data_IF_916534299512
#
_entry.id   IF_916534299512
#
_cell.length_a   1.000
_cell.length_b   1.000
_cell.length_c   1.000
_cell.angle_alpha   90.00
_cell.angle_beta   90.00
_cell.angle_gamma   90.00
#
_symmetry.space_group_name_H-M   'P 1'
#
loop_
_entity.id
_entity.type
_entity.pdbx_description
1 polymer ?
#
# COMPACT_ATOMS: atom_id res chain seq x y z
N UNK A 1 16.69 -2.65 -76.46
CA UNK A 1 16.31 -3.05 -75.17
C UNK A 1 16.39 -1.87 -74.13
N UNK A 2 17.35 -0.85 -74.48
CA UNK A 2 17.90 -0.04 -73.40
C UNK A 2 16.95 0.94 -72.61
N UNK A 3 15.98 1.60 -73.43
CA UNK A 3 15.05 2.63 -73.71
C UNK A 3 14.38 2.18 -72.72
N UNK A 4 13.80 0.73 -72.88
CA UNK A 4 12.30 0.22 -71.77
C UNK A 4 12.47 -0.07 -70.00
N UNK A 5 13.86 -0.14 -70.13
CA UNK A 5 14.64 -0.19 -68.82
C UNK A 5 14.58 0.80 -68.12
N UNK A 6 14.35 2.48 -68.47
CA UNK A 6 14.57 3.49 -67.71
C UNK A 6 12.99 3.90 -67.27
N UNK A 7 12.07 3.66 -68.38
CA UNK A 7 10.33 3.89 -67.70
C UNK A 7 10.03 2.99 -67.15
N UNK A 8 10.76 1.77 -66.40
CA UNK A 8 10.16 0.80 -65.17
C UNK A 8 10.81 1.68 -64.03
N UNK A 9 11.72 2.17 -63.91
CA UNK A 9 12.36 2.48 -62.85
C UNK A 9 12.09 4.04 -62.60
N UNK A 10 11.33 4.75 -63.52
CA UNK A 10 10.99 6.28 -63.75
C UNK A 10 9.48 5.84 -62.55
N UNK A 11 8.94 4.69 -62.83
CA UNK A 11 7.81 4.66 -62.06
C UNK A 11 7.19 3.70 -61.13
N UNK A 12 8.46 2.97 -60.61
CA UNK A 12 8.55 2.96 -59.46
C UNK A 12 9.09 3.63 -58.27
N UNK A 13 10.07 4.87 -58.66
CA UNK A 13 10.31 5.90 -57.41
C UNK A 13 9.12 7.00 -57.65
N UNK A 14 8.14 6.55 -58.57
CA UNK A 14 6.94 7.55 -58.34
C UNK A 14 5.83 7.41 -57.19
N UNK A 15 5.90 5.82 -56.82
CA UNK A 15 4.83 5.57 -56.17
C UNK A 15 5.23 5.24 -54.88
N UNK A 16 6.40 5.47 -54.59
CA UNK A 16 7.29 5.27 -53.20
C UNK A 16 7.17 6.81 -52.33
N UNK A 17 6.97 7.60 -53.19
CA UNK A 17 6.79 9.03 -52.31
C UNK A 17 5.12 9.54 -51.98
N UNK A 18 4.26 8.14 -51.99
CA UNK A 18 2.67 8.36 -51.63
C UNK A 18 2.04 7.69 -50.73
N UNK A 19 3.00 7.05 -49.66
CA UNK A 19 2.59 6.62 -48.17
C UNK A 19 3.61 7.49 -46.79
N UNK A 20 4.13 8.09 -47.35
CA UNK A 20 4.27 9.03 -46.17
C UNK A 20 2.76 9.87 -45.61
N UNK A 21 2.07 8.54 -45.24
CA UNK A 21 0.93 9.19 -44.36
C UNK A 21 1.51 9.79 -43.10
N UNK A 22 1.21 11.06 -42.68
CA UNK A 22 1.14 12.08 -42.12
C UNK A 22 0.81 10.84 -40.55
N UNK A 23 1.86 10.56 -39.63
CA UNK A 23 1.28 9.94 -38.51
C UNK A 23 1.68 11.96 -37.99
N UNK A 24 0.74 12.94 -37.76
CA UNK A 24 0.72 13.95 -36.92
C UNK A 24 1.16 13.12 -35.87
N UNK A 25 2.49 13.27 -35.18
CA UNK A 25 2.61 13.10 -33.85
C UNK A 25 1.52 14.42 -33.38
N UNK A 26 0.57 14.01 -32.44
CA UNK A 26 0.41 14.96 -32.45
C UNK A 26 0.90 15.77 -31.32
N UNK A 27 1.54 16.75 -31.26
CA UNK A 27 2.58 17.68 -30.20
C UNK A 27 2.07 17.53 -28.52
N UNK A 28 2.92 16.87 -27.71
CA UNK A 28 2.20 17.02 -26.33
C UNK A 28 1.82 18.19 -26.06
N UNK A 29 0.81 18.12 -25.80
CA UNK A 29 -0.42 18.89 -25.12
C UNK A 29 0.10 20.16 -23.89
N UNK A 30 1.16 19.08 -23.10
CA UNK A 30 1.98 20.27 -22.14
C UNK A 30 3.26 20.90 -22.94
N UNK A 31 3.21 20.49 -23.83
CA UNK A 31 4.44 21.26 -24.60
C UNK A 31 4.22 22.91 -25.75
N UNK A 32 2.92 22.81 -25.95
CA UNK A 32 2.26 24.15 -26.31
C UNK A 32 2.34 25.08 -25.38
N UNK A 33 2.94 26.17 -26.16
CA UNK A 33 3.09 27.66 -25.79
C UNK A 33 2.10 28.17 -24.62
N UNK A 34 1.44 27.82 -24.65
CA UNK A 34 0.12 28.38 -23.22
C UNK A 34 -0.19 27.43 -22.61
N UNK A 35 0.23 26.44 -22.63
CA UNK A 35 -0.23 25.33 -21.95
C UNK A 35 -0.15 25.66 -20.12
N UNK A 36 -1.05 25.32 -19.44
CA UNK A 36 -1.27 25.87 -17.98
C UNK A 36 -2.07 25.03 -16.84
N UNK A 37 -1.87 24.23 -16.13
CA UNK A 37 -2.04 22.94 -15.41
C UNK A 37 -2.28 23.70 -14.25
N UNK A 38 -3.67 22.94 -13.51
CA UNK A 38 -3.60 23.74 -12.12
C UNK A 38 -3.66 21.90 -11.45
N UNK A 39 -2.45 21.79 -10.34
CA UNK A 39 -1.91 20.93 -9.68
C UNK A 39 -2.57 20.43 -7.93
N UNK A 40 -3.68 19.68 -7.77
CA UNK A 40 -3.80 19.58 -6.07
C UNK A 40 -2.65 18.87 -5.53
N UNK A 41 -2.27 19.45 -4.67
CA UNK A 41 -0.83 18.44 -3.79
C UNK A 41 -0.82 19.34 -2.41
N UNK A 42 -0.69 18.21 -1.51
CA UNK A 42 -0.20 18.68 -0.29
C UNK A 42 0.00 19.57 0.47
N UNK A 43 0.79 20.41 -0.41
CA UNK A 43 1.84 21.08 -0.03
C UNK A 43 2.78 22.32 -1.27
N UNK A 44 2.71 23.56 -1.93
CA UNK A 44 3.66 23.88 -2.83
C UNK A 44 4.72 23.28 -2.49
N UNK A 45 5.61 23.83 -1.14
CA UNK A 45 7.01 23.46 -0.84
C UNK A 45 7.03 21.56 -1.39
N UNK A 46 6.45 20.65 -0.85
CA UNK A 46 6.26 19.19 -0.48
C UNK A 46 6.35 18.91 -2.26
N UNK A 47 5.84 19.60 -3.24
CA UNK A 47 5.65 19.29 -4.73
C UNK A 47 6.64 19.99 -5.26
N UNK A 48 7.43 21.07 -4.98
CA UNK A 48 8.50 21.44 -5.76
C UNK A 48 9.63 20.57 -5.22
N UNK A 49 9.70 20.51 -4.09
CA UNK A 49 11.01 19.14 -3.56
C UNK A 49 10.72 18.14 -4.41
N UNK A 50 9.92 17.52 -4.90
CA UNK A 50 9.40 16.32 -4.87
C UNK A 50 9.65 16.08 -6.91
N UNK A 51 9.20 17.03 -7.18
CA UNK A 51 8.57 16.94 -8.45
C UNK A 51 9.14 18.51 -9.82
N UNK A 52 9.23 19.32 -8.86
CA UNK A 52 9.15 20.66 -9.80
C UNK A 52 10.59 20.74 -10.54
N UNK A 53 11.94 20.66 -10.21
CA UNK A 53 13.19 20.34 -11.38
C UNK A 53 12.70 19.27 -12.48
N UNK A 54 11.93 18.51 -12.16
CA UNK A 54 11.84 17.16 -13.14
C UNK A 54 10.40 17.83 -14.18
N UNK A 55 9.30 18.33 -13.50
CA UNK A 55 8.40 18.95 -14.25
C UNK A 55 9.26 20.02 -15.46
N UNK A 56 9.87 21.14 -14.86
CA UNK A 56 10.93 22.33 -15.59
C UNK A 56 11.72 22.13 -16.42
N UNK A 57 12.70 20.65 -16.30
CA UNK A 57 13.15 19.80 -17.48
C UNK A 57 12.22 19.53 -18.02
N UNK A 58 11.12 18.86 -18.27
CA UNK A 58 10.40 17.68 -18.95
C UNK A 58 9.52 18.92 -19.84
N UNK A 59 8.57 20.13 -19.26
CA UNK A 59 8.03 20.87 -19.42
C UNK A 59 8.39 23.06 -19.42
N UNK A 60 10.03 23.01 -20.19
CA UNK A 60 9.96 24.03 -19.69
C UNK A 60 9.15 25.27 -20.25
N UNK A 61 8.50 25.51 -20.73
CA UNK A 61 7.83 26.16 -21.38
C UNK A 61 5.82 26.04 -20.96
N UNK A 62 5.97 25.35 -19.84
CA UNK A 62 4.47 24.74 -19.00
C UNK A 62 4.33 25.54 -18.17
N UNK A 63 3.20 26.11 -17.65
CA UNK A 63 2.81 27.17 -16.76
C UNK A 63 1.90 26.57 -15.55
N UNK A 64 2.49 26.48 -14.23
CA UNK A 64 1.77 25.63 -13.29
C UNK A 64 1.30 26.12 -12.39
N UNK A 65 0.36 25.51 -11.10
CA UNK A 65 0.09 26.61 -10.03
C UNK A 65 -0.34 24.92 -9.43
N UNK A 66 0.16 25.01 -7.95
CA UNK A 66 -0.12 24.20 -7.01
C UNK A 66 -1.08 24.70 -5.95
N UNK A 67 -2.26 23.75 -5.58
CA UNK A 67 -3.12 24.19 -4.86
C UNK A 67 -2.94 23.32 -3.78
N UNK A 68 -2.75 23.88 -2.31
CA UNK A 68 -2.85 22.79 -0.86
C UNK A 68 -4.11 22.12 -1.18
N UNK A 69 -3.71 20.72 -0.38
CA UNK A 69 -4.69 19.85 0.08
C UNK A 69 -4.93 19.60 1.54
N UNK A 70 -4.15 20.52 1.97
CA UNK A 70 -3.95 20.42 3.91
C UNK A 70 -5.13 20.59 4.16
N UNK A 71 -5.99 21.69 3.51
CA UNK A 71 -7.36 21.50 4.50
C UNK A 71 -8.35 20.50 4.51
N UNK A 72 -7.87 19.30 3.17
CA UNK A 72 -8.83 18.43 3.32
C UNK A 72 -8.00 17.49 4.42
N UNK A 73 -6.57 17.12 4.48
CA UNK A 73 -6.21 16.42 4.87
C UNK A 73 -6.74 17.18 6.17
N UNK A 74 -6.39 17.85 7.20
CA UNK A 74 -6.94 18.36 8.40
C UNK A 74 -8.24 18.49 8.82
N UNK A 75 -9.37 18.01 7.89
CA UNK A 75 -11.17 17.61 8.01
C UNK A 75 -11.67 19.03 7.83
N UNK A 76 -11.11 20.03 7.82
CA UNK A 76 -11.43 21.69 7.85
C UNK A 76 -12.52 21.89 6.67
N UNK A 77 -12.16 21.15 5.31
CA UNK A 77 -12.97 20.96 4.36
C UNK A 77 -13.26 19.92 3.82
N UNK A 78 -14.61 19.75 3.29
CA UNK A 78 -14.94 18.41 2.77
C UNK A 78 -14.47 18.59 0.73
N UNK A 79 -14.76 17.11 0.55
CA UNK A 79 -13.58 17.21 -0.61
C UNK A 79 -14.31 17.76 -1.67
N UNK A 80 -16.07 17.69 -1.96
CA UNK A 80 -16.64 18.72 -2.99
C UNK A 80 -16.41 19.85 -2.90
N UNK A 81 -16.57 20.58 -1.54
CA UNK A 81 -16.34 21.81 -1.84
C UNK A 81 -14.59 22.39 -2.08
N UNK A 82 -13.86 22.17 -1.69
CA UNK A 82 -12.59 21.68 -1.82
C UNK A 82 -12.36 21.82 -3.60
N UNK A 83 -13.07 20.62 -4.30
CA UNK A 83 -12.83 20.84 -5.61
C UNK A 83 -13.42 21.26 -6.38
N UNK A 84 -15.09 22.04 -6.21
CA UNK A 84 -15.38 22.84 -6.44
C UNK A 84 -14.89 24.47 -6.99
N UNK A 85 -14.33 24.75 -5.27
CA UNK A 85 -13.69 26.15 -5.15
C UNK A 85 -12.15 26.23 -6.16
N UNK A 86 -11.39 25.02 -6.44
CA UNK A 86 -10.22 24.56 -6.63
C UNK A 86 -10.50 24.45 -8.62
N UNK A 87 -10.65 23.83 -8.81
CA UNK A 87 -10.92 23.45 -10.28
C UNK A 87 -9.65 22.71 -10.67
N UNK A 88 -8.73 21.87 -9.85
CA UNK A 88 -7.89 21.66 -10.22
C UNK A 88 -7.61 20.66 -11.69
N UNK A 89 -6.43 20.29 -12.69
CA UNK A 89 -6.34 19.32 -13.33
C UNK A 89 -6.23 18.13 -12.91
N UNK A 90 -4.93 17.55 -12.47
CA UNK A 90 -4.04 17.05 -11.34
C UNK A 90 -4.74 16.86 -10.07
N UNK A 91 -4.37 15.75 -9.30
CA UNK A 91 -4.43 15.64 -7.97
C UNK A 91 -3.97 14.47 -7.19
N UNK A 92 -3.39 15.35 -6.25
CA UNK A 92 -2.26 14.18 -5.51
C UNK A 92 -3.77 13.96 -4.31
N UNK A 93 -4.95 12.60 -4.19
CA UNK A 93 -5.47 12.49 -3.57
C UNK A 93 -5.05 11.89 -2.07
N UNK A 94 -5.27 12.72 -0.78
CA UNK A 94 -4.80 11.95 0.22
C UNK A 94 -5.57 10.79 0.57
N UNK A 95 -4.86 9.54 1.02
CA UNK A 95 -5.12 8.37 1.08
C UNK A 95 -6.66 8.14 1.94
N UNK A 96 -6.65 8.63 3.00
CA UNK A 96 -7.94 8.87 3.71
C UNK A 96 -9.16 8.83 2.85
N UNK A 97 -9.24 9.72 2.01
CA UNK A 97 -10.34 10.76 0.83
C UNK A 97 -10.49 9.73 -0.52
N UNK A 98 -9.92 9.00 -0.66
CA UNK A 98 -9.84 8.15 -2.41
C UNK A 98 -11.40 7.82 -2.48
N UNK A 99 -12.05 7.02 -1.23
CA UNK A 99 -13.30 6.47 -1.35
C UNK A 99 -13.83 7.54 -1.78
N UNK A 100 -14.44 8.74 -1.11
CA UNK A 100 -14.99 9.49 -1.45
C UNK A 100 -15.02 10.51 -2.22
N UNK A 101 -13.86 10.59 -3.10
CA UNK A 101 -13.34 11.48 -4.27
C UNK A 101 -13.64 10.24 -5.20
N UNK A 102 -14.28 9.10 -5.27
CA UNK A 102 -14.30 8.25 -6.15
C UNK A 102 -16.24 8.11 -6.15
N UNK A 103 -16.85 8.16 -5.19
CA UNK A 103 -17.84 7.73 -4.75
C UNK A 103 -18.66 9.37 -4.89
N UNK A 104 -18.06 10.20 -5.07
CA UNK A 104 -18.78 11.77 -5.78
C UNK A 104 -18.23 12.11 -6.88
N UNK A 105 -17.70 11.26 -7.58
CA UNK A 105 -17.35 11.95 -9.00
C UNK A 105 -16.42 13.22 -9.26
N UNK A 106 -15.86 13.15 -8.10
CA UNK A 106 -14.48 14.72 -7.86
C UNK A 106 -13.35 13.94 -8.86
N UNK A 107 -13.12 12.74 -9.37
CA UNK A 107 -12.12 12.16 -10.23
C UNK A 107 -12.93 11.22 -11.45
N UNK A 108 -11.94 11.18 -12.14
CA UNK A 108 -12.32 10.51 -13.75
C UNK A 108 -11.92 8.80 -13.84
N UNK A 109 -12.83 8.02 -14.39
CA UNK A 109 -12.43 6.65 -14.40
C UNK A 109 -11.30 6.91 -15.78
N UNK A 110 -10.00 6.36 -14.99
CA UNK A 110 -8.60 6.19 -16.12
C UNK A 110 -8.66 5.03 -17.44
N UNK A 111 -9.61 4.26 -17.00
CA UNK A 111 -9.64 3.04 -17.89
C UNK A 111 -9.53 3.07 -19.70
N UNK A 112 -10.00 4.03 -19.97
CA UNK A 112 -10.34 4.44 -21.45
C UNK A 112 -8.65 5.32 -21.56
N UNK A 113 -8.43 6.18 -20.89
CA UNK A 113 -6.90 6.88 -21.46
C UNK A 113 -6.06 5.67 -21.10
N UNK A 114 -5.84 4.49 -19.71
CA UNK A 114 -4.41 3.73 -20.00
C UNK A 114 -4.59 3.01 -21.38
N UNK A 115 -6.17 2.64 -22.15
CA UNK A 115 -5.97 1.69 -22.91
C UNK A 115 -5.53 2.61 -24.45
N UNK A 116 -5.96 4.02 -24.22
CA UNK A 116 -5.50 4.97 -25.36
C UNK A 116 -4.19 5.28 -25.76
N UNK A 117 -3.72 4.97 -24.42
CA UNK A 117 -2.25 5.77 -24.31
C UNK A 117 -1.25 4.48 -23.97
N UNK A 118 -1.62 3.23 -24.29
CA UNK A 118 -1.12 1.99 -23.37
C UNK A 118 -0.25 2.10 -22.56
N UNK A 119 -1.33 2.56 -21.44
CA UNK A 119 0.22 2.80 -20.42
C UNK A 119 -0.44 1.91 -19.05
N UNK A 120 1.31 1.21 -19.22
CA UNK A 120 1.24 -0.45 -18.65
C UNK A 120 1.32 -0.44 -17.59
N UNK A 121 -0.26 -1.19 -16.87
CA UNK A 121 -0.35 -1.66 -15.39
C UNK A 121 0.03 -2.48 -14.91
N UNK A 122 1.13 -3.28 -16.31
CA UNK A 122 1.39 -4.78 -15.63
C UNK A 122 3.10 -4.35 -15.01
N UNK A 123 3.59 -3.00 -15.58
CA UNK A 123 4.94 -2.62 -14.65
C UNK A 123 4.33 -2.56 -13.24
N UNK A 124 3.39 -2.31 -12.39
CA UNK A 124 3.24 -2.06 -11.41
C UNK A 124 3.02 -3.80 -10.71
N UNK A 125 3.28 -3.60 -9.30
CA UNK A 125 2.61 -4.81 -8.14
C UNK A 125 1.30 -5.34 -8.49
N UNK A 126 0.89 -6.18 -9.01
CA UNK A 126 -0.16 -6.90 -9.14
C UNK A 126 -1.62 -6.96 -8.32
N UNK A 127 -0.97 -6.69 -6.97
CA UNK A 127 -1.84 -6.85 -5.77
C UNK A 127 -2.35 -5.46 -5.46
N UNK A 128 -1.55 -4.38 -5.51
CA UNK A 128 -1.90 -2.74 -6.07
C UNK A 128 -3.20 -2.73 -7.26
N UNK A 129 -2.97 -3.35 -8.24
CA UNK A 129 -3.70 -3.22 -9.15
C UNK A 129 -5.11 -3.60 -8.66
N UNK A 130 -4.88 -5.12 -8.25
CA UNK A 130 -6.54 -5.85 -8.19
C UNK A 130 -6.67 -4.50 -6.72
N UNK A 131 -6.60 -4.22 -5.75
CA UNK A 131 -6.58 -3.25 -5.33
C UNK A 131 -7.43 -1.87 -5.38
N UNK A 132 -6.92 -1.21 -6.63
CA UNK A 132 -7.37 -0.46 -7.04
C UNK A 132 -8.53 -0.79 -7.89
N UNK A 133 -8.87 -1.84 -8.92
CA UNK A 133 -9.88 -2.38 -9.29
C UNK A 133 -11.22 -2.75 -8.43
N UNK A 134 -10.64 -3.00 -6.93
CA UNK A 134 -11.68 -3.36 -5.95
C UNK A 134 -12.40 -2.04 -5.55
N UNK A 135 -11.44 -0.96 -4.83
CA UNK A 135 -11.56 0.63 -4.61
C UNK A 135 -12.62 1.09 -5.59
N UNK A 136 -12.22 0.98 -7.16
CA UNK A 136 -13.26 1.45 -7.91
C UNK A 136 -14.20 0.40 -8.63
N UNK A 137 -14.44 -0.40 -8.11
CA UNK A 137 -15.54 -1.67 -8.48
C UNK A 137 -15.40 -1.83 -9.75
N UNK A 138 -14.01 -2.43 -10.44
CA UNK A 138 -13.57 -2.95 -11.44
C UNK A 138 -12.91 -1.84 -12.02
N UNK A 139 -13.03 -0.43 -11.83
CA UNK A 139 -12.15 0.15 -12.53
C UNK A 139 -11.34 1.20 -12.07
N UNK A 140 -10.14 1.48 -12.69
CA UNK A 140 -8.89 2.50 -12.15
C UNK A 140 -9.19 3.91 -12.12
N UNK A 141 -9.75 4.53 -10.83
CA UNK A 141 -9.79 5.62 -11.02
C UNK A 141 -8.48 6.46 -10.58
N UNK A 142 -7.31 5.72 -10.00
CA UNK A 142 -6.10 6.62 -9.71
C UNK A 142 -5.12 5.66 -8.95
N UNK A 143 -3.91 6.04 -9.25
CA UNK A 143 -2.74 5.42 -8.90
C UNK A 143 -1.87 5.58 -8.17
N UNK A 144 -1.63 5.22 -6.44
CA UNK A 144 -0.41 5.34 -5.98
C UNK A 144 0.77 5.40 -6.27
N UNK A 145 1.46 6.38 -6.40
CA UNK A 145 3.10 6.26 -6.33
C UNK A 145 4.18 5.05 -5.75
N UNK A 146 3.58 5.10 -4.46
CA UNK A 146 4.17 4.33 -3.35
C UNK A 146 3.20 4.16 -2.28
N UNK A 147 3.19 2.64 -1.80
CA UNK A 147 2.79 2.70 -0.33
C UNK A 147 3.25 2.29 0.85
N UNK A 148 3.17 2.71 2.02
CA UNK A 148 3.81 1.76 3.22
C UNK A 148 3.04 0.67 3.70
N UNK A 149 3.65 0.54 4.91
CA UNK A 149 3.21 -1.23 5.27
C UNK A 149 4.57 -2.16 5.90
N UNK A 150 3.87 -2.90 6.17
CA UNK A 150 5.02 -3.87 7.04
C UNK A 150 5.59 -5.50 6.51
N UNK A 151 6.71 -5.83 6.99
CA UNK A 151 7.17 -6.94 5.97
C UNK A 151 7.52 -7.58 7.71
N UNK A 152 7.78 -9.42 7.24
CA UNK A 152 8.67 -10.41 8.33
C UNK A 152 10.46 -10.12 7.93
N UNK A 153 10.87 -9.48 8.96
CA UNK A 153 12.66 -9.67 9.08
C UNK A 153 13.02 -10.99 9.85
N UNK A 154 14.21 -11.44 9.21
CA UNK A 154 14.18 -13.03 10.41
C UNK A 154 16.28 -13.18 10.10
N UNK A 155 16.32 -13.45 11.58
CA UNK A 155 17.89 -13.31 11.14
C UNK A 155 18.13 -15.21 11.08
N UNK A 156 18.69 -14.77 9.62
CA UNK A 156 19.42 -16.35 8.80
C UNK A 156 20.04 -17.03 10.63
N UNK A 157 21.03 -16.68 10.71
CA UNK A 157 22.26 -16.95 11.74
C UNK A 157 21.50 -17.86 13.25
N UNK A 158 20.03 -17.39 13.50
CA UNK A 158 19.58 -17.65 14.92
C UNK A 158 18.59 -19.26 14.42
N UNK A 159 18.38 -18.75 13.50
CA UNK A 159 17.35 -19.66 13.00
C UNK A 159 18.67 -21.48 12.34
N UNK A 160 19.35 -21.08 11.70
CA UNK A 160 20.23 -21.88 11.59
C UNK A 160 21.19 -22.88 12.40
N UNK A 161 21.54 -21.96 13.69
CA UNK A 161 21.87 -22.47 14.70
C UNK A 161 20.92 -23.74 15.89
N UNK A 162 19.71 -23.46 15.58
CA UNK A 162 19.11 -24.04 15.92
C UNK A 162 18.39 -24.91 14.84
N UNK A 163 18.94 -25.09 13.58
CA UNK A 163 17.85 -26.47 12.68
C UNK A 163 16.63 -26.13 11.86
N UNK A 164 16.54 -24.87 12.14
CA UNK A 164 15.10 -24.02 11.93
C UNK A 164 15.10 -23.70 9.99
N UNK A 165 14.12 -24.10 9.67
CA UNK A 165 13.53 -23.71 8.52
C UNK A 165 13.46 -22.37 7.54
N UNK A 166 14.41 -21.68 7.39
CA UNK A 166 13.49 -20.21 6.83
C UNK A 166 12.33 -19.98 6.60
N UNK A 167 11.29 -19.11 7.26
CA UNK A 167 9.74 -18.64 6.84
C UNK A 167 10.03 -18.50 5.30
N UNK A 168 8.58 -19.42 4.08
CA UNK A 168 8.30 -19.09 3.29
C UNK A 168 8.04 -17.85 2.82
N UNK A 169 8.36 -17.25 1.49
CA UNK A 169 7.64 -16.02 1.22
C UNK A 169 6.60 -15.14 1.33
N UNK A 170 5.64 -16.15 1.58
CA UNK A 170 4.69 -15.96 2.66
C UNK A 170 4.13 -17.17 3.52
N UNK A 171 4.67 -17.00 4.64
CA UNK A 171 4.60 -18.12 5.57
C UNK A 171 3.03 -17.51 6.47
N UNK A 172 2.55 -18.76 7.34
CA UNK A 172 1.33 -18.72 7.71
C UNK A 172 1.41 -18.30 9.65
N UNK A 173 0.67 -17.22 10.11
CA UNK A 173 0.89 -16.75 11.60
C UNK A 173 1.25 -18.15 12.46
N UNK A 174 0.80 -19.08 11.77
CA UNK A 174 0.84 -20.62 12.91
C UNK A 174 2.29 -21.05 12.65
N UNK A 175 2.73 -20.77 11.25
CA UNK A 175 4.49 -21.20 11.03
C UNK A 175 5.44 -20.09 11.49
N UNK A 176 4.59 -18.61 11.71
CA UNK A 176 5.87 -17.61 12.41
C UNK A 176 5.48 -17.93 14.15
N UNK A 177 5.16 -18.15 14.17
CA UNK A 177 4.59 -18.09 15.68
C UNK A 177 5.29 -19.67 16.85
N UNK A 178 5.21 -20.45 15.39
CA UNK A 178 6.08 -21.85 15.95
C UNK A 178 7.70 -21.40 15.39
N UNK A 179 7.88 -20.87 14.81
CA UNK A 179 9.34 -20.27 14.98
C UNK A 179 9.71 -19.65 16.01
N UNK A 180 8.87 -18.52 15.94
CA UNK A 180 8.63 -17.82 17.69
C UNK A 180 9.16 -18.80 19.23
N UNK A 181 8.22 -19.53 19.12
CA UNK A 181 8.41 -20.99 20.00
C UNK A 181 9.66 -21.16 20.54
N UNK A 182 10.67 -21.22 19.21
CA UNK A 182 12.05 -21.54 19.66
C UNK A 182 12.77 -20.84 20.06
N UNK A 183 12.60 -19.80 20.47
CA UNK A 183 13.31 -18.51 20.76
C UNK A 183 12.55 -18.24 22.38
N UNK A 184 12.24 -18.62 23.38
CA UNK A 184 11.94 -18.34 24.60
C UNK A 184 12.68 -16.54 24.73
N UNK A 185 11.77 -15.58 25.05
CA UNK A 185 12.62 -14.02 25.12
C UNK A 185 13.14 -13.62 23.98
N UNK A 186 12.82 -14.30 23.00
CA UNK A 186 13.98 -13.42 21.73
C UNK A 186 13.11 -14.27 20.20
N UNK A 187 11.93 -14.46 20.48
CA UNK A 187 11.08 -15.02 19.15
C UNK A 187 10.99 -13.79 17.97
N UNK A 188 9.99 -13.12 18.14
CA UNK A 188 8.74 -12.56 17.19
C UNK A 188 9.00 -11.14 17.91
N UNK A 189 9.46 -9.60 17.25
CA UNK A 189 9.05 -8.30 17.93
C UNK A 189 8.04 -7.97 17.17
N UNK A 190 7.01 -7.32 17.71
CA UNK A 190 6.19 -6.84 17.28
C UNK A 190 5.44 -5.25 17.57
N UNK A 191 4.94 -4.16 16.82
CA UNK A 191 4.71 -2.64 17.24
C UNK A 191 3.36 -2.91 18.30
N UNK A 192 2.62 -4.03 18.20
CA UNK A 192 1.61 -4.01 18.59
C UNK A 192 1.40 -4.68 20.15
N UNK A 193 1.14 -3.56 21.03
CA UNK A 193 1.25 -3.27 22.78
C UNK A 193 1.24 -4.82 23.60
N UNK A 194 0.19 -5.64 22.82
CA UNK A 194 -0.19 -6.80 23.70
C UNK A 194 -0.71 -7.97 22.93
N UNK A 195 -1.25 -9.00 23.19
CA UNK A 195 -1.43 -10.54 22.76
C UNK A 195 -2.90 -10.33 22.15
N UNK A 196 -3.45 -9.42 22.81
CA UNK A 196 -5.05 -9.19 22.20
C UNK A 196 -4.79 -8.54 20.60
N UNK A 197 -4.08 -7.29 21.30
CA UNK A 197 -4.15 -6.89 19.61
C UNK A 197 -3.28 -7.54 18.62
N UNK A 198 -2.60 -8.81 18.49
CA UNK A 198 -1.54 -9.92 18.21
C UNK A 198 -3.20 -10.77 17.35
N UNK A 199 -3.89 -10.88 18.33
CA UNK A 199 -5.42 -12.20 18.24
C UNK A 199 -5.82 -11.24 17.13
N UNK A 200 -6.56 -9.98 17.48
CA UNK A 200 -7.17 -9.09 16.31
C UNK A 200 -6.41 -8.79 14.76
N UNK A 201 -5.29 -8.43 15.04
CA UNK A 201 -4.17 -8.62 13.56
C UNK A 201 -4.05 -9.97 12.79
N UNK A 202 -4.00 -10.77 13.18
CA UNK A 202 -4.30 -12.30 13.17
C UNK A 202 -5.76 -12.93 12.25
N UNK A 203 -6.89 -12.16 13.26
CA UNK A 203 -7.86 -12.59 12.57
C UNK A 203 -8.39 -11.70 11.44
N UNK A 204 -8.03 -10.30 11.37
CA UNK A 204 -8.05 -8.66 10.29
C UNK A 204 -7.50 -9.51 9.19
N UNK A 205 -6.10 -10.00 9.02
CA UNK A 205 -5.37 -10.89 8.33
C UNK A 205 -5.86 -12.04 7.36
N UNK A 206 -6.47 -12.80 8.33
CA UNK A 206 -7.67 -13.96 7.80
C UNK A 206 -8.86 -13.15 7.19
N UNK A 207 -9.06 -12.07 7.07
CA UNK A 207 -10.43 -11.56 6.35
C UNK A 207 -11.74 -12.14 7.61
N UNK A 208 -11.70 -12.47 9.19
CA UNK A 208 -12.31 -12.75 9.53
C UNK A 208 -13.82 -11.63 9.75
N UNK A 209 -14.68 -11.69 9.76
CA UNK A 209 -15.35 -11.03 10.67
C UNK A 209 -15.46 -10.68 12.14
N UNK A 210 -15.09 -8.86 12.37
CA UNK A 210 -15.18 -9.05 14.10
C UNK A 210 -16.19 -8.43 14.18
N UNK A 211 -16.97 -7.62 13.57
CA UNK A 211 -17.76 -6.70 14.25
C UNK A 211 -18.61 -6.22 13.31
N UNK A 212 -20.30 -5.41 12.87
CA UNK A 212 -20.62 -4.76 12.24
C UNK A 212 -21.63 -3.76 13.29
N UNK A 213 -21.80 -2.95 12.64
CA UNK A 213 -22.47 -1.79 13.25
C UNK A 213 -23.89 -1.62 13.09
N UNK A 214 -24.20 -1.93 11.94
CA UNK A 214 -25.87 -2.07 12.14
C UNK A 214 -26.49 -2.97 11.44
N UNK A 215 -27.21 -3.92 12.10
CA UNK A 215 -27.42 -3.98 13.74
C UNK A 215 -25.98 -4.36 14.08
N UNK A 216 -25.65 -3.62 15.49
CA UNK A 216 -24.49 -4.37 16.30
C UNK A 216 -24.68 -6.14 16.28
N UNK A 217 -23.38 -6.24 16.01
CA UNK A 217 -23.03 -7.57 15.87
C UNK A 217 -22.22 -7.73 16.08
N UNK A 218 -20.89 -8.67 17.07
CA UNK A 218 -19.77 -8.68 17.49
C UNK A 218 -19.67 -10.86 16.95
N UNK A 219 -18.20 -10.85 16.70
CA UNK A 219 -18.16 -12.19 16.04
C UNK A 219 -17.14 -12.94 16.95
N UNK A 220 -16.65 -12.52 18.35
CA UNK A 220 -15.19 -13.00 18.55
C UNK A 220 -14.95 -14.32 19.26
N UNK A 221 -16.47 -14.46 19.35
CA UNK A 221 -16.40 -16.04 19.98
C UNK A 221 -16.23 -17.15 19.04
N UNK A 222 -16.34 -16.94 17.83
CA UNK A 222 -16.31 -18.26 16.84
C UNK A 222 -15.22 -19.01 17.08
N UNK A 223 -15.52 -19.95 16.50
CA UNK A 223 -14.14 -21.08 16.42
C UNK A 223 -13.10 -20.46 15.73
N UNK A 224 -13.02 -19.92 14.60
CA UNK A 224 -11.79 -19.56 14.21
C UNK A 224 -11.12 -18.29 15.16
N UNK A 225 -12.15 -17.42 15.45
CA UNK A 225 -11.46 -16.51 16.83
C UNK A 225 -10.57 -17.31 17.54
N UNK A 226 -11.69 -18.57 18.65
CA UNK A 226 -11.17 -19.45 19.75
C UNK A 226 -9.26 -19.41 18.94
N UNK A 227 -9.32 -20.03 18.41
CA UNK A 227 -7.94 -20.45 17.63
C UNK A 227 -7.17 -19.87 18.01
N UNK A 228 -7.27 -18.63 17.18
CA UNK A 228 -6.38 -16.86 17.03
C UNK A 228 -6.22 -16.22 18.56
N UNK A 229 -7.21 -16.50 19.31
CA UNK A 229 -7.01 -15.72 20.59
C UNK A 229 -6.03 -16.80 21.27
N UNK A 230 -6.58 -18.37 21.47
CA UNK A 230 -5.76 -19.65 21.82
C UNK A 230 -4.50 -19.09 21.63
N UNK A 231 -3.71 -18.79 20.52
CA UNK A 231 -2.42 -19.11 19.99
C UNK A 231 -1.77 -17.55 20.14
N UNK A 232 -2.66 -16.58 20.50
CA UNK A 232 -1.72 -15.69 20.42
C UNK A 232 -1.75 -15.41 22.46
N UNK A 233 -2.49 -16.08 22.80
CA UNK A 233 -2.56 -16.15 24.78
C UNK A 233 -0.94 -17.31 25.08
N UNK A 234 -0.99 -18.22 24.08
CA UNK A 234 0.37 -18.78 24.47
C UNK A 234 1.58 -18.51 23.97
N UNK A 235 1.54 -16.84 22.92
CA UNK A 235 2.80 -16.60 23.05
C UNK A 235 3.39 -15.76 24.52
N UNK A 236 2.13 -15.36 25.82
CA UNK A 236 2.68 -14.77 26.54
C UNK A 236 3.03 -16.11 27.47
N UNK A 237 2.65 -17.17 27.45
CA UNK A 237 3.02 -18.66 28.33
C UNK A 237 4.78 -19.30 27.79
N UNK A 238 4.94 -18.99 26.66
CA UNK A 238 6.05 -19.39 26.22
C UNK A 238 6.98 -18.33 25.94
N UNK A 239 6.75 -17.10 26.37
CA UNK A 239 7.55 -15.59 25.99
C UNK A 239 8.22 -15.87 24.98
N UNK A 240 7.13 -16.10 24.03
CA UNK A 240 7.91 -16.23 22.43
C UNK A 240 7.99 -14.99 21.56
N UNK A 241 6.93 -13.71 22.17
CA UNK A 241 6.38 -12.45 21.50
C UNK A 241 6.74 -11.65 22.16
N UNK A 242 8.16 -10.49 21.82
CA UNK A 242 8.01 -9.26 22.14
C UNK A 242 7.31 -8.10 22.01
N UNK A 243 6.17 -7.71 22.75
CA UNK A 243 5.22 -6.81 22.57
C UNK A 243 5.75 -5.14 22.77
N UNK A 244 5.12 -4.31 21.82
CA UNK A 244 5.23 -2.81 22.50
C UNK A 244 6.86 -2.65 21.80
N UNK A 245 7.57 -3.00 20.65
CA UNK A 245 8.72 -2.72 20.06
C UNK A 245 8.60 -1.96 18.71
N UNK A 246 8.60 -0.82 18.65
CA UNK A 246 8.30 0.52 17.95
C UNK A 246 9.41 0.37 17.11
N UNK A 247 11.00 -0.47 17.01
CA UNK A 247 11.93 0.07 16.40
C UNK A 247 12.24 -1.08 16.27
N UNK A 248 13.15 -0.85 15.04
CA UNK A 248 14.08 -2.29 14.51
C UNK A 248 15.05 -2.52 15.33
N UNK A 249 15.64 -1.61 16.29
CA UNK A 249 16.74 -2.04 16.89
C UNK A 249 17.43 -3.17 17.46
N UNK A 250 16.32 -4.01 18.71
CA UNK A 250 16.19 -4.86 18.84
C UNK A 250 16.33 -6.65 18.08
N UNK A 251 16.10 -6.31 16.76
CA UNK A 251 16.44 -7.06 15.51
C UNK A 251 17.89 -6.66 15.07
N UNK A 252 18.29 -5.64 15.04
CA UNK A 252 19.56 -5.72 14.08
C UNK A 252 20.62 -5.68 15.50
N UNK A 253 20.52 -5.62 16.72
CA UNK A 253 21.65 -6.06 17.76
C UNK A 253 20.98 -7.73 17.72
N UNK A 254 20.46 -7.98 16.90
CA UNK A 254 20.49 -9.78 17.12
C UNK A 254 19.53 -10.33 17.96
N UNK A 255 18.79 -9.53 19.48
CA UNK A 255 18.65 -9.54 20.54
C UNK A 255 16.85 -10.53 20.20
N UNK A 256 16.68 -10.78 19.27
CA UNK A 256 15.07 -11.24 18.77
C UNK A 256 15.53 -11.74 17.23
N UNK A 257 15.05 -13.16 17.00
CA UNK A 257 14.86 -14.00 16.02
C UNK A 257 14.58 -13.69 14.25
N UNK A 258 12.82 -12.70 14.80
CA UNK A 258 12.16 -12.77 13.85
C UNK A 258 11.25 -11.06 14.44
N UNK A 259 11.33 -10.19 13.21
CA UNK A 259 10.57 -9.10 13.69
C UNK A 259 9.53 -8.61 13.08
N UNK A 260 8.47 -7.52 12.80
CA UNK A 260 7.76 -6.96 11.92
C UNK A 260 8.89 -5.61 11.46
N UNK A 261 9.17 -5.13 10.33
CA UNK A 261 9.69 -4.34 10.03
C UNK A 261 8.70 -3.47 9.07
N UNK A 262 8.51 -2.13 9.90
CA UNK A 262 7.91 -1.21 8.54
C UNK A 262 8.66 -0.80 7.70
N UNK A 263 7.88 0.14 6.75
CA UNK A 263 9.04 0.54 5.17
C UNK A 263 9.38 1.45 5.79
N UNK A 264 9.34 2.24 6.95
CA UNK A 264 9.63 3.44 7.47
C UNK A 264 11.17 2.87 8.06
N UNK A 265 11.31 1.64 8.43
CA UNK A 265 12.98 1.83 9.59
C UNK A 265 14.16 0.40 8.19
N UNK A 266 13.14 0.34 7.27
CA UNK A 266 14.13 -0.19 6.11
C UNK A 266 15.03 0.26 5.68
N UNK A 267 15.13 1.74 5.95
CA UNK A 267 16.81 2.32 5.46
C UNK A 267 17.40 2.27 6.41
N UNK A 268 17.25 2.02 8.04
CA UNK A 268 17.53 2.24 8.76
C UNK A 268 18.30 0.69 8.76
N UNK A 269 17.67 -0.34 8.56
CA UNK A 269 18.11 -1.10 8.14
C UNK A 269 19.31 -1.78 6.92
N UNK A 270 18.93 -1.18 6.05
CA UNK A 270 20.22 -1.15 4.99
C UNK A 270 21.25 -0.46 5.14
N UNK A 271 20.93 0.63 5.84
CA UNK A 271 22.60 1.65 6.49
C UNK A 271 22.85 0.67 7.50
N UNK A 272 22.77 0.00 8.00
CA UNK A 272 23.60 -0.62 9.26
C UNK A 272 24.27 -1.77 8.81
N UNK A 273 25.07 -1.58 9.23
CA UNK A 273 26.43 -2.90 9.37
C UNK A 273 26.03 -4.07 9.85
N UNK A 274 24.86 -4.93 9.47
CA UNK A 274 24.45 -5.95 10.63
C UNK A 274 25.21 -6.79 10.66
N UNK A 275 24.98 -7.26 11.95
CA UNK A 275 26.22 -8.60 12.13
C UNK A 275 26.17 -10.42 12.04
N UNK A 276 25.00 -10.67 11.06
CA UNK A 276 24.66 -11.87 10.42
C UNK A 276 23.81 -11.78 9.17
N UNK A 277 23.55 -12.12 8.65
CA UNK A 277 22.98 -12.80 7.69
C UNK A 277 21.48 -12.34 7.94
N UNK A 278 20.41 -12.00 7.43
CA UNK A 278 18.87 -11.72 7.06
C UNK A 278 18.19 -11.98 6.08
N UNK A 279 16.94 -12.41 5.78
CA UNK A 279 16.10 -12.34 4.84
C UNK A 279 14.41 -11.94 5.38
N UNK A 280 13.61 -11.23 4.61
CA UNK A 280 12.71 -11.29 4.35
C UNK A 280 11.39 -12.25 3.76
N UNK A 281 10.29 -12.04 4.55
CA UNK A 281 8.91 -12.37 3.93
C UNK A 281 7.56 -11.90 4.12
N UNK A 282 6.68 -11.93 3.64
CA UNK A 282 5.60 -11.25 3.72
C UNK A 282 5.16 -11.26 5.27
N UNK A 283 4.35 -10.36 5.53
CA UNK A 283 3.72 -10.69 7.03
C UNK A 283 2.72 -11.97 6.52
N UNK A 284 2.55 -12.58 7.78
CA UNK A 284 2.28 -13.83 8.09
C UNK A 284 0.02 -13.92 7.04
N UNK A 285 0.55 -15.08 6.21
CA UNK A 285 -1.29 -14.71 5.70
C UNK A 285 -2.02 -15.62 6.80
N UNK A 286 -3.53 -14.69 6.59
CA UNK A 286 -4.26 -16.16 7.55
C UNK A 286 -4.58 -17.42 6.67
N UNK A 287 -5.60 -18.10 7.73
CA UNK A 287 -6.09 -19.68 7.39
C UNK A 287 -6.82 -19.82 5.88
N UNK A 288 -6.56 -20.63 5.50
CA UNK A 288 -6.99 -20.43 3.68
C UNK A 288 -6.56 -19.71 3.20
N UNK A 289 -5.47 -19.72 3.16
CA UNK A 289 -4.08 -18.52 1.95
C UNK A 289 -4.81 -17.37 1.84
N UNK A 290 -5.80 -16.33 2.95
CA UNK A 290 -6.29 -15.29 2.30
C UNK A 290 -4.91 -14.46 2.32
N UNK A 291 -4.29 -14.10 1.36
CA UNK A 291 -3.07 -12.94 1.07
C UNK A 291 -3.81 -11.44 1.15
N UNK A 292 -3.94 -10.87 2.38
CA UNK A 292 -4.35 -9.54 2.84
C UNK A 292 -3.36 -8.63 3.70
N UNK A 293 -2.96 -7.47 3.50
CA UNK A 293 -2.32 -6.65 4.29
C UNK A 293 -2.97 -5.77 5.02
N UNK A 294 -3.37 -5.63 6.21
CA UNK A 294 -4.44 -4.42 7.08
C UNK A 294 -3.84 -3.82 7.36
N UNK A 295 -2.50 -3.51 6.88
CA UNK A 295 -1.26 -2.49 7.39
C UNK A 295 -1.00 -1.59 6.14
N UNK A 296 -1.54 -2.16 4.89
CA UNK A 296 -0.66 -1.37 3.98
C UNK A 296 -1.36 0.24 3.45
N UNK A 297 -0.87 0.78 3.52
CA UNK A 297 -1.52 2.40 3.20
C UNK A 297 -0.99 2.86 2.19
N UNK A 298 -1.31 3.59 1.35
CA UNK A 298 -1.29 4.86 0.69
C UNK A 298 -1.25 6.23 1.20
N UNK A 299 -0.45 6.83 1.20
CA UNK A 299 -0.24 8.10 1.42
C UNK A 299 -1.49 9.17 0.99
N UNK A 300 -1.13 8.58 -0.28
CA UNK A 300 -1.95 9.71 -1.77
C UNK A 300 -2.13 8.52 -2.77
N UNK A 301 -2.89 9.16 -3.66
CA UNK A 301 -3.35 8.91 -5.13
C UNK A 301 -3.09 10.04 -5.96
N UNK A 302 -2.38 9.04 -7.04
CA UNK A 302 -2.51 10.40 -8.35
C UNK A 302 -3.82 10.34 -9.27
N UNK A 303 -4.54 11.39 -9.20
CA UNK A 303 -5.96 11.03 -10.25
C UNK A 303 -6.05 12.33 -11.12
N UNK A 304 -7.02 12.07 -11.69
CA UNK A 304 -7.05 13.63 -12.88
C UNK A 304 -8.45 13.98 -12.25
N UNK A 305 -8.50 14.90 -11.82
CA UNK A 305 -10.03 15.82 -11.35
C UNK A 305 -11.02 16.07 -12.51
N UNK A 306 -12.33 15.58 -11.99
CA UNK A 306 -13.50 15.78 -13.04
C UNK A 306 -13.68 17.15 -13.73
N UNK A 307 -12.98 18.15 -13.15
CA UNK A 307 -13.16 19.19 -13.26
C UNK A 307 -12.29 19.80 -14.59
N UNK A 308 -11.30 18.87 -14.47
CA UNK A 308 -10.52 19.46 -15.90
C UNK A 308 -10.86 19.49 -17.28
N UNK A 309 -10.48 20.35 -18.13
CA UNK A 309 -10.43 20.79 -19.55
C UNK A 309 -9.77 20.46 -20.19
N UNK A 310 -8.91 19.71 -19.90
CA UNK A 310 -7.66 19.17 -20.68
C UNK A 310 -7.26 17.86 -20.55
N UNK A 311 -8.00 16.95 -20.50
CA UNK A 311 -8.01 15.61 -20.11
C UNK A 311 -6.70 14.92 -20.50
N UNK A 312 -6.28 15.73 -21.61
CA UNK A 312 -4.90 14.79 -22.41
C UNK A 312 -3.57 15.40 -21.87
N UNK A 313 -3.72 16.88 -21.16
CA UNK A 313 -2.75 17.25 -20.71
C UNK A 313 -2.39 16.62 -19.61
N UNK A 314 -3.76 16.83 -18.88
CA UNK A 314 -3.65 16.06 -17.13
C UNK A 314 -3.24 14.49 -17.16
N UNK A 315 -3.83 13.69 -18.26
CA UNK A 315 -2.96 12.52 -18.31
C UNK A 315 -1.53 12.23 -18.79
N UNK A 316 -0.93 12.84 -19.84
CA UNK A 316 0.27 13.33 -19.46
C UNK A 316 1.17 13.54 -18.38
N UNK A 317 0.52 14.36 -17.47
CA UNK A 317 1.40 14.99 -16.17
C UNK A 317 0.97 14.01 -15.13
N UNK A 318 0.20 13.06 -15.31
CA UNK A 318 0.00 11.79 -14.53
C UNK A 318 0.77 10.69 -15.23
N UNK A 319 1.46 10.78 -16.45
CA UNK A 319 1.85 9.24 -17.03
C UNK A 319 3.46 10.16 -16.37
N UNK A 320 3.25 11.21 -15.98
CA UNK A 320 5.28 11.79 -16.16
C UNK A 320 5.74 11.64 -14.56
N UNK A 321 4.33 12.07 -13.18
CA UNK A 321 4.29 11.52 -12.04
C UNK A 321 4.89 10.26 -11.65
N UNK A 322 4.01 9.36 -12.69
CA UNK A 322 4.23 7.93 -12.49
C UNK A 322 5.43 7.23 -12.81
N UNK A 323 6.09 8.11 -13.43
CA UNK A 323 7.40 7.61 -14.04
C UNK A 323 8.51 6.98 -13.14
N UNK A 324 9.17 6.09 -13.77
CA UNK A 324 10.30 6.03 -13.05
C UNK A 324 11.24 6.61 -12.53
N UNK A 325 11.43 8.07 -13.49
CA UNK A 325 12.48 8.86 -13.12
C UNK A 325 11.85 9.61 -11.86
N UNK A 326 10.50 9.65 -12.10
CA UNK A 326 9.70 10.37 -10.07
C UNK A 326 9.73 9.70 -9.30
N UNK A 327 9.19 8.25 -9.22
CA UNK A 327 9.54 6.77 -8.54
C UNK A 327 10.42 6.27 -8.71
N UNK A 328 11.62 6.55 -8.54
CA UNK A 328 12.81 6.17 -8.00
C UNK A 328 12.78 5.41 -6.53
N UNK A 329 13.26 4.60 -5.51
CA UNK A 329 13.55 4.70 -4.40
C UNK A 329 14.41 6.03 -3.80
N UNK A 330 13.87 7.12 -2.96
CA UNK A 330 14.63 7.67 -2.33
C UNK A 330 14.20 8.28 -1.05
N UNK A 331 15.24 7.52 -0.23
CA UNK A 331 15.68 7.62 1.09
C UNK A 331 15.25 9.34 1.69
N UNK A 332 14.82 9.92 1.06
CA UNK A 332 14.77 11.15 1.64
C UNK A 332 13.30 12.02 1.86
N UNK A 333 12.12 11.38 1.04
CA UNK A 333 10.71 11.73 0.96
C UNK A 333 9.70 10.87 2.26
N UNK A 334 10.34 9.50 2.14
CA UNK A 334 9.24 8.81 3.38
C UNK A 334 7.66 8.77 2.88
N UNK A 335 7.45 8.17 1.69
CA UNK A 335 6.42 8.19 1.29
C UNK A 335 5.92 6.68 1.10
N UNK A 336 6.93 5.74 1.37
CA UNK A 336 7.03 4.23 1.20
C UNK A 336 7.64 3.98 -0.10
N UNK A 337 7.03 2.37 0.18
CA UNK A 337 7.26 1.53 -1.31
C UNK A 337 6.85 2.05 -2.82
N UNK A 338 7.88 2.43 -3.84
CA UNK A 338 7.07 2.24 -4.57
C UNK A 338 6.04 1.17 -5.61
N UNK A 339 5.01 1.78 -6.14
CA UNK A 339 4.67 0.84 -6.72
C UNK A 339 4.29 -0.01 -8.10
N UNK A 340 5.01 0.96 -8.74
CA UNK A 340 6.20 0.62 -10.08
C UNK A 340 7.23 -0.43 -9.57
N UNK A 341 7.35 -1.63 -10.22
CA UNK A 341 8.26 -3.01 -10.36
C UNK A 341 9.50 -2.42 -10.39
N UNK A 342 10.18 -2.07 -11.23
CA UNK A 342 11.63 -1.53 -11.75
C UNK A 342 11.88 -0.12 -10.39
N UNK A 343 11.32 0.52 -9.94
CA UNK A 343 11.63 1.35 -9.02
C UNK A 343 11.86 1.24 -7.64
N UNK A 344 11.44 -0.18 -7.19
CA UNK A 344 10.86 -0.82 -5.82
C UNK A 344 12.50 -1.58 -5.53
N UNK A 345 13.04 -1.34 -4.14
CA UNK A 345 13.96 -2.07 -3.43
C UNK A 345 13.61 -3.50 -3.15
N UNK A 346 14.71 -4.39 -4.25
CA UNK A 346 14.26 -5.55 -3.64
C UNK A 346 15.34 -6.40 -2.32
N UNK A 347 14.79 -7.15 -1.81
CA UNK A 347 13.91 -8.14 -1.95
C UNK A 347 12.91 -7.62 -1.12
N UNK A 348 12.77 -6.30 -0.39
CA UNK A 348 11.94 -6.05 0.61
C UNK A 348 10.12 -6.18 0.16
N UNK A 349 10.46 -4.84 -1.09
CA UNK A 349 9.15 -4.93 -1.99
C UNK A 349 8.66 -5.63 -2.34
N UNK A 350 9.28 -6.76 -2.71
CA UNK A 350 8.85 -8.24 -3.09
C UNK A 350 7.85 -8.96 -1.93
N UNK A 351 8.65 -9.07 -0.46
CA UNK A 351 7.91 -9.12 0.31
C UNK A 351 6.61 -7.92 0.73
N UNK A 352 6.86 -6.87 0.66
CA UNK A 352 5.42 -6.28 1.09
C UNK A 352 4.26 -6.78 -0.31
N UNK A 353 4.85 -6.32 -1.26
CA UNK A 353 3.71 -6.46 -2.66
C UNK A 353 2.87 -8.01 -2.80
N UNK A 354 3.76 -9.51 -1.95
CA UNK A 354 3.33 -10.46 -2.24
C UNK A 354 1.77 -10.18 -1.38
N UNK A 355 1.52 -9.29 -0.70
CA UNK A 355 -0.09 -9.34 -0.24
C UNK A 355 -0.96 -8.14 -1.11
N UNK A 356 -2.67 -8.42 -0.78
CA UNK A 356 -3.10 -7.46 -1.49
C UNK A 356 -3.25 -6.47 -0.40
N UNK A 357 -3.04 -5.17 0.03
CA UNK A 357 -3.61 -4.25 0.62
C UNK A 357 -5.41 -4.32 0.67
N UNK A 358 -5.38 -4.18 2.11
CA UNK A 358 -6.79 -3.99 2.67
C UNK A 358 -6.91 -2.90 3.46
N UNK A 359 -8.60 -2.30 3.19
CA UNK A 359 -8.98 -1.70 4.49
C UNK A 359 -9.28 -1.68 5.31
N UNK A 360 -8.27 -1.36 6.41
CA UNK A 360 -8.61 -1.48 7.87
C UNK A 360 -9.50 -0.68 8.65
N UNK A 361 -10.36 -1.26 9.21
CA UNK A 361 -11.12 -0.22 9.77
C UNK A 361 -10.83 -0.12 11.44
N UNK A 362 -11.02 1.18 11.84
CA UNK A 362 -10.35 1.36 13.22
C UNK A 362 -11.51 0.98 13.83
N UNK A 363 -11.30 0.18 15.12
CA UNK A 363 -11.58 -0.42 15.94
C UNK A 363 -12.45 0.31 17.30
N UNK A 364 -13.60 0.10 17.51
CA UNK A 364 -14.51 1.22 18.59
C UNK A 364 -13.11 0.59 20.14
N UNK A 365 -13.21 2.04 21.20
CA UNK A 365 -12.55 1.51 21.64
C UNK A 365 -12.89 0.60 22.71
N UNK A 366 -13.77 -0.02 22.96
CA UNK A 366 -14.20 -0.90 24.05
C UNK A 366 -13.28 -2.29 23.26
N UNK A 367 -13.29 -2.79 22.36
CA UNK A 367 -12.75 -3.76 21.75
C UNK A 367 -11.45 -3.81 22.64
N UNK A 368 -10.80 -3.06 22.30
CA UNK A 368 -9.07 -2.97 23.16
C UNK A 368 -9.22 -2.82 24.85
N UNK A 369 -10.30 -2.70 25.52
CA UNK A 369 -10.75 -2.33 27.10
C UNK A 369 -10.89 -4.33 27.49
N UNK A 370 -11.95 -4.36 26.75
CA UNK A 370 -12.32 -5.68 26.77
C UNK A 370 -11.55 -7.09 26.67
N UNK A 371 -10.65 -6.90 25.17
CA UNK A 371 -9.74 -7.67 24.42
C UNK A 371 -8.91 -8.07 25.64
N UNK A 372 -8.08 -6.80 26.25
CA UNK A 372 -7.13 -6.84 27.51
C UNK A 372 -7.55 -7.97 28.31
N UNK A 373 -9.20 -7.58 28.69
CA UNK A 373 -9.10 -7.84 29.86
C UNK A 373 -9.33 -10.06 30.06
N UNK A 374 -10.43 -10.25 28.67
CA UNK A 374 -10.19 -11.60 27.66
C UNK A 374 -8.74 -12.01 27.77
N UNK A 375 -7.70 -11.70 27.48
CA UNK A 375 -6.69 -11.99 27.16
C UNK A 375 -6.03 -12.62 28.31
N UNK A 376 -6.20 -11.56 29.53
CA UNK A 376 -5.57 -11.95 30.88
C UNK A 376 -6.44 -13.20 31.52
N UNK A 377 -7.52 -13.39 31.06
CA UNK A 377 -8.62 -14.30 31.94
C UNK A 377 -8.00 -15.46 31.09
N UNK A 378 -7.31 -15.65 29.91
CA UNK A 378 -7.31 -16.78 28.83
C UNK A 378 -5.76 -17.23 29.33
N UNK A 379 -5.13 -16.56 29.75
CA UNK A 379 -3.60 -17.27 30.27
C UNK A 379 -3.92 -18.00 31.54
N UNK A 380 -4.69 -17.50 32.03
CA UNK A 380 -4.83 -17.86 33.96
C UNK A 380 -5.90 -18.91 33.60
N UNK A 381 -6.58 -19.47 32.87
CA UNK A 381 -8.10 -19.89 32.45
C UNK A 381 -7.96 -20.51 31.09
N UNK A 382 -6.90 -20.82 30.51
CA UNK A 382 -6.74 -21.58 29.23
C UNK A 382 -8.10 -22.32 28.54
N UNK A 383 -8.72 -23.07 29.58
CA UNK A 383 -9.88 -24.17 29.10
C UNK A 383 -10.96 -23.71 28.94
N UNK A 384 -10.89 -22.29 29.47
CA UNK A 384 -12.52 -21.61 29.51
C UNK A 384 -12.55 -20.42 28.31
N UNK A 385 -11.71 -20.64 27.44
CA UNK A 385 -11.78 -19.83 26.12
C UNK A 385 -13.21 -19.64 25.63
N UNK A 386 -14.21 -20.15 25.34
CA UNK A 386 -15.47 -20.35 24.51
C UNK A 386 -16.19 -19.16 25.94
N UNK A 387 -16.21 -19.91 26.95
CA UNK A 387 -16.96 -18.62 28.21
C UNK A 387 -16.08 -17.66 28.23
N UNK A 388 -15.08 -17.18 28.06
CA UNK A 388 -14.30 -16.11 28.40
C UNK A 388 -14.51 -15.19 27.35
N UNK A 389 -14.68 -15.48 25.88
CA UNK A 389 -15.29 -14.57 24.49
C UNK A 389 -16.31 -14.54 24.61
N UNK A 390 -17.22 -15.57 25.06
CA UNK A 390 -18.81 -15.29 24.93
C UNK A 390 -19.21 -14.00 25.81
N UNK A 391 -18.45 -13.91 26.83
CA UNK A 391 -19.03 -12.96 28.15
C UNK A 391 -18.03 -11.80 27.32
N UNK A 392 -16.68 -11.62 26.64
CA UNK A 392 -16.24 -10.74 25.63
C UNK A 392 -17.52 -9.80 25.16
N UNK A 393 -17.51 -10.71 23.98
CA UNK A 393 -18.91 -10.64 22.84
C UNK A 393 -20.02 -9.92 23.02
N UNK A 394 -20.50 -10.36 24.65
CA UNK A 394 -21.61 -9.85 25.44
C UNK A 394 -21.61 -8.37 26.00
N UNK A 395 -20.62 -8.47 26.52
CA UNK A 395 -20.16 -7.32 26.97
C UNK A 395 -20.26 -5.83 26.03
N UNK A 396 -19.30 -6.03 24.29
CA UNK A 396 -18.69 -5.40 23.73
C UNK A 396 -20.29 -5.15 23.09
N UNK A 397 -21.21 -5.88 22.55
CA UNK A 397 -22.45 -5.72 22.27
C UNK A 397 -23.57 -5.06 23.14
N UNK A 398 -23.41 -4.92 24.25
CA UNK A 398 -23.64 -4.48 25.11
C UNK A 398 -23.34 -2.83 25.67
N UNK A 399 -22.19 -2.60 25.27
CA UNK A 399 -21.28 -1.09 25.59
C UNK A 399 -21.65 -0.46 24.09
N UNK A 400 -21.66 -1.28 22.59
CA UNK A 400 -21.59 -0.35 21.65
C UNK A 400 -23.25 -0.12 20.96
N UNK A 401 -24.37 -1.15 21.62
CA UNK A 401 -25.06 -0.44 21.49
C UNK A 401 -25.90 1.17 22.64
N UNK A 402 -24.66 1.42 23.26
CA UNK A 402 -25.43 2.56 23.98
C UNK A 402 -24.84 4.03 23.27
#
# INVERSE_FOLDING_TARGET
>A
MLKRVVWCIAILTMIAGLVSGCKSEAGSPLSEKDAAVKIGYYSEAGYIERYGDKLEQSYPNLTYSVIPTVELMNGKQDPRTWAEENQVDVIYVPGAYISDFIASDLIINLDALIKMHKFDLSAYYPGVIDYLRTLGQGSVYAIPPAMSGNVLVYNKQMLEEKGLAFPDESPTWEQVLELAAAFPGQGLAVPWASADRLALKMGEGSGLALYKNDPVEVNVASKEWQALWQAAAETLRNASVLYGVSDIDPFMSGECALAVLSSRDYDALMLASMPFDYGFSSMPIGTGNVRRATDMTADGYLAIASSTKSTEAAFELLQLFLSPALNEWNNTLDLGVPTLQESSPEPFAKALYALEPTSSAELPEPFYKYGAEAMQQLVDEPGAIKDILQNMEQELEAELRK
#
